data_IF_419221009330
#
_entry.id   IF_419221009330
#
_cell.length_a   1.000
_cell.length_b   1.000
_cell.length_c   1.000
_cell.angle_alpha   90.00
_cell.angle_beta   90.00
_cell.angle_gamma   90.00
#
_symmetry.space_group_name_H-M   'P 1'
#
loop_
_entity.id
_entity.type
_entity.pdbx_description
1 polymer ?
#
# COMPACT_ATOMS: atom_id res chain seq x y z
N UNK A 1 11.56 4.38 7.60
CA UNK A 1 10.29 4.41 7.74
C UNK A 1 8.98 3.43 6.81
N UNK A 2 8.19 3.05 7.27
CA UNK A 2 6.99 2.04 7.05
C UNK A 2 5.76 2.89 6.80
N UNK A 3 5.37 3.28 5.56
CA UNK A 3 4.18 3.70 5.60
C UNK A 3 2.86 2.48 4.95
N UNK A 4 1.73 2.30 4.98
CA UNK A 4 1.07 0.85 5.09
C UNK A 4 -0.18 1.73 4.89
N UNK A 5 -0.32 1.67 3.31
CA UNK A 5 -1.91 2.57 2.63
C UNK A 5 -2.60 1.52 1.77
N UNK A 6 -4.00 2.12 1.81
CA UNK A 6 -4.58 1.53 0.72
C UNK A 6 -6.31 1.79 1.24
N UNK A 7 -7.17 1.32 0.45
CA UNK A 7 -8.69 1.34 0.83
C UNK A 7 -8.91 0.90 2.04
N UNK A 8 -9.97 1.52 3.17
CA UNK A 8 -10.67 1.15 3.78
C UNK A 8 -11.54 -0.56 3.80
N UNK A 9 -11.11 -1.24 4.83
CA UNK A 9 -11.64 -2.83 4.48
C UNK A 9 -10.59 -3.59 3.52
N UNK A 10 -9.23 -2.63 2.75
CA UNK A 10 -8.13 -3.57 2.89
C UNK A 10 -7.35 -4.42 3.36
N UNK A 11 -7.37 -4.74 4.64
CA UNK A 11 -6.64 -5.37 5.46
C UNK A 11 -5.17 -4.48 6.10
N UNK A 12 -5.27 -3.40 5.75
CA UNK A 12 -3.74 -2.41 6.76
C UNK A 12 -3.38 -3.09 8.02
N UNK A 13 -4.49 -3.14 8.83
CA UNK A 13 -4.01 -3.20 9.70
C UNK A 13 -3.69 -4.83 10.09
N UNK A 14 -4.89 -5.66 9.69
CA UNK A 14 -4.54 -6.92 9.72
C UNK A 14 -2.88 -7.64 9.34
N UNK A 15 -2.57 -6.42 8.07
CA UNK A 15 -0.88 -6.91 7.53
C UNK A 15 0.00 -6.28 8.77
N UNK A 16 -0.47 -5.21 9.32
CA UNK A 16 0.39 -4.62 10.36
C UNK A 16 0.72 -5.79 11.38
N UNK A 17 -0.67 -5.96 12.55
CA UNK A 17 -0.71 -7.35 13.40
C UNK A 17 0.11 -8.50 12.86
N UNK A 18 -0.09 -9.12 11.60
CA UNK A 18 0.86 -9.68 11.28
C UNK A 18 2.30 -9.64 11.43
N UNK A 19 3.03 -8.42 10.29
CA UNK A 19 4.04 -8.37 9.80
C UNK A 19 4.69 -7.63 10.50
N UNK A 20 4.52 -6.75 10.97
CA UNK A 20 4.75 -5.42 11.28
C UNK A 20 4.87 -5.11 12.90
N UNK A 21 4.29 -5.58 13.55
CA UNK A 21 4.03 -5.30 14.95
C UNK A 21 5.28 -5.07 15.85
N UNK A 22 5.11 -6.67 15.62
CA UNK A 22 6.94 -7.01 16.24
C UNK A 22 8.35 -6.14 16.38
N UNK A 23 8.39 -5.59 15.05
CA UNK A 23 9.40 -4.78 14.84
C UNK A 23 8.91 -3.14 15.00
N UNK A 24 7.91 -3.46 14.47
CA UNK A 24 7.62 -1.58 14.75
C UNK A 24 5.97 -1.44 15.71
N UNK A 25 6.22 -1.71 17.33
CA UNK A 25 5.35 -1.70 18.32
C UNK A 25 4.60 -0.73 18.22
N UNK A 26 4.75 0.40 17.61
CA UNK A 26 3.70 1.53 17.84
C UNK A 26 3.40 1.92 16.26
N UNK A 27 1.85 1.98 15.81
CA UNK A 27 1.63 2.23 14.59
C UNK A 27 1.31 3.88 14.54
N UNK A 28 2.01 4.99 14.18
CA UNK A 28 1.58 6.36 14.04
C UNK A 28 0.53 6.40 13.44
N UNK A 29 -0.79 7.12 13.68
CA UNK A 29 -1.41 7.81 13.10
C UNK A 29 -1.20 9.07 11.65
N UNK A 30 -2.02 8.79 11.11
CA UNK A 30 -1.40 10.07 9.49
C UNK A 30 -1.77 10.93 9.64
N UNK A 31 -1.08 11.55 11.47
CA UNK A 31 -1.62 13.32 11.70
C UNK A 31 -0.58 13.64 12.02
N UNK A 32 0.08 14.80 11.21
CA UNK A 32 1.79 15.31 11.27
C UNK A 32 1.77 15.37 12.46
N UNK A 33 1.55 16.08 13.34
CA UNK A 33 1.50 16.46 14.23
C UNK A 33 2.12 14.90 15.89
N UNK A 34 1.77 13.71 15.22
CA UNK A 34 1.98 12.81 15.73
C UNK A 34 3.40 11.78 15.04
N UNK A 35 3.55 12.66 13.92
CA UNK A 35 5.05 11.85 13.51
C UNK A 35 5.96 12.58 13.22
N UNK A 36 6.37 13.91 13.37
CA UNK A 36 7.01 14.52 13.37
C UNK A 36 8.19 14.63 14.84
N UNK A 37 8.02 13.92 16.09
CA UNK A 37 8.93 13.85 17.14
C UNK A 37 9.80 12.34 16.67
N UNK A 38 8.91 11.42 15.35
CA UNK A 38 9.99 10.63 14.94
C UNK A 38 10.88 10.65 14.27
N UNK A 39 10.37 11.57 13.30
CA UNK A 39 11.40 12.65 12.35
C UNK A 39 12.40 12.69 12.70
N UNK A 40 11.93 13.83 14.11
CA UNK A 40 13.07 15.27 14.78
C UNK A 40 14.09 13.48 15.54
N UNK A 41 13.72 12.98 16.19
CA UNK A 41 14.41 11.92 16.76
C UNK A 41 15.00 11.00 15.82
N UNK A 42 14.85 10.60 14.54
CA UNK A 42 15.35 9.78 13.48
C UNK A 42 14.99 8.56 14.25
N UNK A 43 14.06 8.35 14.36
CA UNK A 43 13.37 6.85 15.14
C UNK A 43 12.61 6.11 14.12
N UNK A 44 12.74 5.19 13.86
CA UNK A 44 11.86 3.87 12.69
C UNK A 44 10.56 3.88 13.22
N UNK A 45 9.59 4.39 12.35
CA UNK A 45 8.01 4.26 12.83
C UNK A 45 7.20 3.66 11.21
N UNK A 46 6.17 2.99 11.70
CA UNK A 46 5.01 2.88 10.59
C UNK A 46 4.16 3.62 10.47
N UNK A 47 3.36 3.79 9.54
CA UNK A 47 2.13 5.01 9.68
C UNK A 47 1.27 4.01 8.88
N UNK A 48 -0.57 4.29 9.75
CA UNK A 48 -1.43 3.63 7.96
C UNK A 48 -2.18 4.98 7.85
N UNK A 49 -2.45 4.75 6.57
CA UNK A 49 -3.01 5.83 6.01
C UNK A 49 -4.23 4.81 4.63
N UNK A 50 -5.32 5.81 4.17
CA UNK A 50 -5.86 5.40 3.22
C UNK A 50 -4.89 5.66 1.94
N UNK A 51 -4.19 6.60 1.70
CA UNK A 51 -3.07 7.16 0.71
C UNK A 51 -2.09 7.10 1.08
N UNK A 52 -1.10 6.99 0.19
CA UNK A 52 0.18 7.73 0.27
C UNK A 52 0.52 9.20 0.52
N UNK A 53 0.73 9.58 1.68
CA UNK A 53 1.69 10.79 2.09
C UNK A 53 2.27 11.07 1.23
N UNK A 54 2.69 12.08 0.01
CA UNK A 54 4.13 12.15 -0.56
C UNK A 54 4.64 13.49 0.07
N UNK A 55 4.14 14.23 1.21
CA UNK A 55 4.74 15.12 1.86
C UNK A 55 5.69 14.41 2.93
N UNK A 56 5.07 13.65 3.35
CA UNK A 56 5.47 13.06 4.62
C UNK A 56 7.02 12.17 4.16
N UNK A 57 6.48 11.56 2.79
CA UNK A 57 8.00 10.98 2.06
C UNK A 57 8.61 12.07 1.78
N UNK A 58 8.73 12.67 1.12
CA UNK A 58 9.91 14.03 0.73
C UNK A 58 10.42 14.71 2.22
N UNK A 59 9.26 14.42 3.10
CA UNK A 59 10.12 14.86 4.76
C UNK A 59 11.37 13.91 5.43
N UNK A 60 10.79 12.56 5.11
CA UNK A 60 11.49 11.35 5.76
C UNK A 60 12.71 11.34 5.14
N UNK A 61 12.74 11.31 4.03
CA UNK A 61 14.28 11.36 3.07
C UNK A 61 15.04 12.88 3.25
N UNK A 62 14.47 13.71 2.93
CA UNK A 62 15.46 14.72 3.60
C UNK A 62 15.77 14.97 5.30
N UNK A 63 15.06 14.31 5.77
CA UNK A 63 15.45 13.57 7.16
C UNK A 63 16.48 12.11 7.18
N UNK A 64 16.75 11.57 6.05
CA UNK A 64 17.61 10.60 6.04
C UNK A 64 16.97 9.07 6.27
N UNK A 65 15.68 9.07 6.36
CA UNK A 65 15.31 8.12 5.84
C UNK A 65 15.02 7.03 5.13
N UNK A 66 15.00 5.86 4.77
CA UNK A 66 15.19 5.16 3.85
C UNK A 66 13.26 4.51 3.63
N UNK A 67 12.89 4.62 3.06
CA UNK A 67 11.06 4.76 2.82
C UNK A 67 10.74 3.68 2.37
N UNK A 68 9.60 2.64 2.67
CA UNK A 68 9.08 1.43 2.52
C UNK A 68 7.68 1.87 2.13
N UNK A 69 6.54 1.87 1.11
CA UNK A 69 5.39 1.64 1.31
C UNK A 69 5.17 0.21 1.16
N UNK A 70 3.97 -0.01 1.59
CA UNK A 70 3.36 -1.21 1.71
C UNK A 70 2.10 -1.16 0.86
N UNK A 71 1.56 -1.12 -0.31
CA UNK A 71 0.01 -0.43 -0.68
C UNK A 71 -0.99 -1.93 -0.41
N UNK A 72 -1.83 -2.04 0.04
CA UNK A 72 -2.83 -3.11 0.11
C UNK A 72 -4.05 -2.71 -0.20
N UNK A 73 -4.74 -3.75 -1.58
CA UNK A 73 -5.92 -3.60 -2.10
C UNK A 73 -6.25 -4.82 -2.06
N UNK A 74 -7.63 -5.32 -2.85
CA UNK A 74 -8.43 -5.48 -3.21
C UNK A 74 -8.88 -5.70 -4.35
N UNK A 75 -9.87 -6.54 -4.89
CA UNK A 75 -10.14 -6.37 -6.36
C UNK A 75 -11.28 -5.19 -6.94
N UNK A 76 -12.38 -4.91 -5.82
CA UNK A 76 -13.22 -4.07 -5.90
C UNK A 76 -13.52 -3.52 -4.63
N UNK A 77 -14.13 -2.12 -4.98
CA UNK A 77 -14.73 -1.79 -3.78
C UNK A 77 -15.57 -2.65 -2.77
N UNK A 78 -16.75 -3.31 -3.49
CA UNK A 78 -17.50 -3.44 -2.82
C UNK A 78 -17.14 -4.91 -2.03
N UNK A 79 -16.01 -5.61 -2.11
CA UNK A 79 -15.45 -6.74 -1.16
C UNK A 79 -15.13 -5.89 0.28
N UNK A 80 -14.01 -4.72 -0.19
CA UNK A 80 -13.85 -3.49 1.01
C UNK A 80 -15.50 -3.34 2.02
N UNK A 81 -16.45 -3.19 0.84
CA UNK A 81 -17.78 -2.71 1.86
C UNK A 81 -18.63 -3.79 2.18
N UNK A 82 -18.26 -5.19 2.06
CA UNK A 82 -18.74 -6.16 2.79
C UNK A 82 -17.74 -6.69 3.76
N UNK A 83 -16.35 -6.68 3.79
CA UNK A 83 -15.59 -6.39 5.19
C UNK A 83 -16.03 -5.90 5.62
N UNK A 84 -16.03 -4.61 6.00
CA UNK A 84 -16.50 -3.05 6.39
C UNK A 84 -17.89 -3.66 7.15
N UNK A 85 -18.53 -4.06 6.38
CA UNK A 85 -20.15 -4.64 7.06
C UNK A 85 -19.94 -5.70 8.74
N UNK A 86 -19.28 -6.52 7.80
CA UNK A 86 -19.02 -7.56 8.96
C UNK A 86 -18.17 -7.24 10.08
N UNK A 87 -16.93 -6.40 9.88
CA UNK A 87 -16.52 -5.91 11.22
C UNK A 87 -17.47 -5.27 12.05
N UNK A 88 -18.51 -4.18 11.47
CA UNK A 88 -19.51 -3.43 12.16
C UNK A 88 -20.30 -4.49 12.56
N UNK A 89 -21.07 -5.11 12.26
CA UNK A 89 -21.52 -6.31 12.74
C UNK A 89 -21.29 -7.03 14.63
N UNK A 90 -19.78 -7.32 14.17
CA UNK A 90 -18.98 -7.49 15.18
C UNK A 90 -18.40 -6.51 16.24
N UNK A 91 -19.15 -5.29 16.04
CA UNK A 91 -19.05 -4.15 17.28
C UNK A 91 -18.04 -3.03 16.73
N UNK A 92 -17.13 -3.17 15.83
CA UNK A 92 -16.66 -2.35 14.89
C UNK A 92 -17.25 -0.92 14.63
N UNK A 93 -16.13 0.17 14.07
CA UNK A 93 -16.64 1.53 14.19
C UNK A 93 -17.55 1.46 12.81
N UNK A 94 -18.47 2.11 12.76
CA UNK A 94 -19.55 2.41 11.25
C UNK A 94 -18.95 2.97 10.80
N UNK A 95 -18.87 2.98 8.97
CA UNK A 95 -18.65 3.57 8.13
C UNK A 95 -19.24 3.71 6.88
N UNK A 96 -19.60 4.79 6.84
CA UNK A 96 -20.55 5.15 5.76
C UNK A 96 -19.75 4.76 4.11
N UNK A 97 -21.32 3.60 3.64
CA UNK A 97 -20.54 3.08 2.50
C UNK A 97 -19.82 3.73 1.40
N UNK A 98 -20.26 4.83 0.97
CA UNK A 98 -19.63 6.14 0.08
C UNK A 98 -18.60 6.44 0.39
N UNK A 99 -18.17 6.19 1.79
CA UNK A 99 -16.71 6.57 2.15
C UNK A 99 -15.89 5.38 1.67
N UNK A 100 -16.13 4.23 2.15
CA UNK A 100 -15.49 3.40 1.84
C UNK A 100 -14.97 2.70 -0.15
N UNK A 101 -16.06 3.39 -0.56
CA UNK A 101 -16.14 3.68 -1.98
C UNK A 101 -15.46 4.80 -2.19
N UNK A 102 -15.11 5.78 -1.88
CA UNK A 102 -14.34 7.06 -1.99
C UNK A 102 -12.99 6.77 -2.03
N UNK A 103 -12.67 6.11 -0.84
CA UNK A 103 -11.37 5.49 0.07
C UNK A 103 -10.82 4.37 -1.17
N UNK A 104 -11.15 3.71 -1.60
CA UNK A 104 -11.05 2.74 -3.05
C UNK A 104 -10.94 3.88 -3.82
N UNK A 105 -11.26 4.34 -4.32
CA UNK A 105 -11.03 5.87 -5.78
C UNK A 105 -9.51 6.36 -5.53
N UNK A 106 -9.63 7.28 -4.49
CA UNK A 106 -8.52 7.98 -4.31
C UNK A 106 -7.35 7.54 -3.66
N UNK A 107 -7.47 6.18 -2.64
CA UNK A 107 -6.05 5.74 -2.52
C UNK A 107 -5.57 4.97 -3.65
N UNK A 108 -6.42 4.43 -4.51
CA UNK A 108 -5.53 4.02 -6.02
C UNK A 108 -5.56 4.63 -7.23
N UNK A 109 -5.77 5.83 -6.85
CA UNK A 109 -5.34 7.20 -8.27
C UNK A 109 -4.15 7.59 -7.45
N UNK A 110 -4.09 7.48 -6.59
CA UNK A 110 -2.56 8.10 -5.64
C UNK A 110 -1.33 7.34 -5.84
N UNK A 111 -1.96 5.94 -5.94
CA UNK A 111 -0.71 5.15 -6.28
C UNK A 111 0.03 5.19 -6.94
N UNK A 112 -0.24 5.33 -8.60
CA UNK A 112 0.37 5.79 -9.79
C UNK A 112 2.09 6.25 -9.41
N UNK A 113 2.04 7.66 -8.96
CA UNK A 113 3.20 7.97 -8.63
C UNK A 113 4.01 7.51 -7.04
N UNK A 114 3.42 6.86 -6.34
CA UNK A 114 4.24 6.68 -5.27
C UNK A 114 5.57 5.52 -5.83
N UNK A 115 6.02 4.79 -6.97
CA UNK A 115 6.86 4.11 -7.13
C UNK A 115 8.67 5.13 -7.34
N UNK A 116 7.98 6.55 -8.08
CA UNK A 116 9.04 7.03 -8.14
C UNK A 116 9.54 8.20 -6.80
N UNK A 117 8.63 8.38 -5.73
CA UNK A 117 8.82 8.73 -4.22
C UNK A 117 9.18 8.12 -3.30
N UNK A 118 8.95 6.77 -3.04
CA UNK A 118 9.34 5.75 -2.34
C UNK A 118 10.58 5.16 -2.79
N UNK A 119 11.35 4.86 -1.79
CA UNK A 119 12.96 3.54 -1.77
C UNK A 119 12.27 2.35 -2.22
N UNK A 120 11.41 2.04 -2.03
CA UNK A 120 10.96 0.77 -2.01
C UNK A 120 8.91 0.73 -1.90
N UNK A 121 8.46 0.24 -3.32
CA UNK A 121 7.14 -0.02 -2.98
C UNK A 121 6.90 -1.43 -3.29
N UNK A 122 6.07 -1.92 -2.10
CA UNK A 122 5.47 -3.24 -2.49
C UNK A 122 4.06 -3.18 -2.46
N UNK A 123 3.52 -3.98 -3.67
CA UNK A 123 1.91 -3.60 -3.91
C UNK A 123 1.02 -4.88 -3.35
N UNK A 124 0.30 -5.37 -2.43
CA UNK A 124 -0.25 -6.62 -2.56
C UNK A 124 -2.17 -5.99 -2.46
N UNK A 125 -2.03 -7.31 -3.29
CA UNK A 125 -3.57 -7.83 -3.14
C UNK A 125 -3.96 -8.68 -2.03
N UNK A 126 -5.35 -8.32 -1.76
CA UNK A 126 -5.83 -9.28 -0.18
C UNK A 126 -7.19 -9.85 -0.89
N UNK A 127 -7.22 -10.02 -1.67
CA UNK A 127 -9.31 -10.15 -2.33
C UNK A 127 -8.84 -11.55 -1.90
N UNK A 128 -8.33 -12.78 -1.96
CA UNK A 128 -8.66 -14.32 -1.75
C UNK A 128 -8.85 -14.18 -0.02
N UNK A 129 -9.67 -14.34 0.63
CA UNK A 129 -9.87 -14.51 2.10
C UNK A 129 -8.98 -15.16 2.92
N UNK A 130 -8.72 -16.51 2.13
CA UNK A 130 -7.57 -17.54 2.69
C UNK A 130 -6.20 -17.69 2.34
N UNK A 131 -5.72 -16.97 1.41
CA UNK A 131 -4.76 -17.26 0.71
C UNK A 131 -3.59 -15.96 1.34
N UNK A 132 -4.28 -15.24 1.83
CA UNK A 132 -3.10 -14.30 3.13
C UNK A 132 -3.23 -12.91 2.06
N UNK A 133 -1.79 -12.21 2.42
CA UNK A 133 -1.63 -11.12 1.32
C UNK A 133 -0.49 -11.28 0.06
N UNK A 134 -0.81 -11.66 -1.37
CA UNK A 134 -0.36 -11.93 -2.30
C UNK A 134 0.56 -10.52 -2.97
N UNK A 135 1.55 -10.71 -3.17
CA UNK A 135 2.50 -9.50 -3.49
C UNK A 135 2.31 -9.62 -5.54
N UNK A 136 1.99 -8.07 -5.60
CA UNK A 136 1.42 -8.38 -7.12
C UNK A 136 2.43 -7.38 -7.80
N UNK A 137 3.43 -6.75 -7.39
CA UNK A 137 4.03 -5.71 -7.67
C UNK A 137 5.51 -5.16 -6.66
N UNK A 138 6.77 -5.43 -6.77
CA UNK A 138 7.35 -4.84 -6.43
C UNK A 138 8.36 -3.82 -7.13
N UNK A 139 8.62 -2.70 -6.69
CA UNK A 139 9.48 -1.09 -7.06
C UNK A 139 10.26 -0.96 -6.47
N UNK A 140 11.88 -0.99 -6.86
CA UNK A 140 12.84 -0.54 -6.27
C UNK A 140 13.13 1.02 -7.08
N UNK A 141 13.46 1.96 -5.96
CA UNK A 141 13.95 2.75 -6.52
C UNK A 141 13.15 3.75 -7.95
N UNK A 142 12.08 3.65 -8.23
CA UNK A 142 11.22 4.00 -9.01
C UNK A 142 11.09 2.44 -10.03
N UNK A 143 11.99 1.66 -9.82
CA UNK A 143 11.62 0.38 -10.91
C UNK A 143 10.94 -0.01 -10.62
N UNK A 144 10.20 -1.15 -11.65
CA UNK A 144 9.37 -2.54 -11.77
C UNK A 144 10.76 -3.81 -11.07
N UNK A 145 10.81 -4.43 -10.32
CA UNK A 145 11.85 -5.14 -9.68
C UNK A 145 11.34 -6.49 -9.69
N UNK A 146 9.83 -6.60 -9.36
CA UNK A 146 9.46 -8.02 -9.54
C UNK A 146 7.72 -8.06 -9.60
N UNK A 147 7.47 -8.82 -10.53
CA UNK A 147 6.06 -9.16 -10.74
C UNK A 147 5.29 -10.29 -10.34
N UNK A 148 3.64 -10.03 -9.83
CA UNK A 148 3.03 -11.81 -10.14
C UNK A 148 2.73 -12.30 -11.51
N UNK A 149 2.96 -13.63 -11.66
CA UNK A 149 2.24 -14.09 -13.00
C UNK A 149 1.04 -13.66 -13.83
N UNK A 150 -0.29 -13.66 -12.32
CA UNK A 150 -0.98 -12.81 -13.09
C UNK A 150 -1.64 -11.66 -11.99
N UNK A 151 -1.58 -10.54 -12.91
CA UNK A 151 -2.29 -9.02 -12.15
C UNK A 151 -3.51 -8.96 -12.02
N UNK A 152 -4.18 -8.86 -11.10
CA UNK A 152 -5.11 -8.37 -10.84
C UNK A 152 -5.89 -6.96 -11.80
N UNK A 153 -7.14 -6.86 -11.75
CA UNK A 153 -7.20 -5.72 -13.14
C UNK A 153 -7.21 -4.37 -12.54
N UNK A 154 -7.11 -3.93 -11.54
CA UNK A 154 -6.83 -2.74 -10.98
C UNK A 154 -5.60 -2.40 -10.31
N UNK A 155 -4.92 -3.35 -10.40
CA UNK A 155 -3.12 -3.25 -10.52
C UNK A 155 -2.88 -3.01 -11.90
N UNK A 156 -3.02 -3.73 -12.69
CA UNK A 156 -2.82 -3.36 -14.18
C UNK A 156 -3.61 -1.82 -14.75
N UNK A 157 -4.74 -1.47 -14.53
CA UNK A 157 -5.02 -0.07 -14.33
C UNK A 157 -4.12 1.03 -14.07
N UNK A 158 -3.84 0.67 -12.90
CA UNK A 158 -2.57 1.52 -12.33
C UNK A 158 -1.30 1.46 -12.56
N UNK A 159 -0.67 0.65 -13.05
CA UNK A 159 0.63 0.21 -13.24
C UNK A 159 1.02 -0.62 -14.82
N UNK A 160 -0.32 -0.37 -15.66
CA UNK A 160 0.05 -0.73 -17.10
C UNK A 160 1.03 -0.84 -17.78
N UNK A 161 1.47 0.79 -17.47
CA UNK A 161 2.69 1.11 -18.54
C UNK A 161 4.38 0.25 -17.86
N UNK A 162 4.53 0.16 -17.03
CA UNK A 162 5.33 -0.47 -16.20
C UNK A 162 5.41 -1.70 -16.09
N UNK A 163 3.88 -2.41 -15.99
CA UNK A 163 3.98 -3.65 -16.72
C UNK A 163 4.13 -4.52 -17.80
N UNK A 164 3.66 -3.38 -18.92
CA UNK A 164 4.12 -3.52 -20.44
C UNK A 164 5.40 -3.30 -20.93
N UNK A 165 6.46 -2.89 -20.29
CA UNK A 165 8.04 -2.45 -20.60
C UNK A 165 8.70 -3.62 -19.81
N UNK A 166 8.16 -4.50 -18.52
CA UNK A 166 8.89 -5.72 -18.01
C UNK A 166 8.76 -6.88 -19.09
N UNK A 167 7.27 -6.70 -19.65
CA UNK A 167 6.94 -8.31 -20.57
C UNK A 167 7.41 -7.83 -22.20
N UNK A 168 8.00 -6.81 -21.97
CA UNK A 168 8.97 -7.00 -23.82
C UNK A 168 10.40 -6.87 -24.22
N UNK A 169 10.47 -6.48 -22.31
CA UNK A 169 12.15 -6.99 -22.53
C UNK A 169 13.08 -8.26 -21.69
N UNK A 170 11.64 -9.05 -20.99
CA UNK A 170 11.29 -10.35 -20.77
C UNK A 170 11.46 -11.54 -22.20
N UNK A 171 10.58 -10.74 -23.09
CA UNK A 171 10.40 -11.30 -24.00
C UNK A 171 11.85 -11.14 -25.34
N UNK A 172 12.26 -9.89 -25.49
CA UNK A 172 13.46 -10.09 -26.29
C UNK A 172 14.65 -10.71 -25.13
N UNK A 173 14.93 -10.48 -24.33
CA UNK A 173 16.17 -11.39 -23.55
C UNK A 173 16.06 -13.41 -23.66
N UNK A 174 14.86 -13.61 -23.67
CA UNK A 174 14.67 -15.25 -23.95
C UNK A 174 15.57 -15.19 -25.72
N UNK A 175 15.25 -14.60 -26.48
CA UNK A 175 15.36 -14.97 -28.09
C UNK A 175 17.10 -14.78 -28.39
N UNK A 176 18.11 -15.01 -27.39
CA UNK A 176 19.52 -15.22 -27.75
C UNK A 176 19.44 -17.02 -26.92
#
# INVERSE_FOLDING_TARGET
MFIIAGPVGAGKTTFYEAYLKEPFPTLVPALRHQQQPFLDERRSFAVEDIRVDTQLLDQAKAAGYSTKVLFISTEDANLNVGRVFVRMSRGGQAVPVSSVIDSYRESTKSLSEVPKLADELLVYDNTAHRRGFRIVAHFIGGKLSKTAQTIPDWAAKVFGKELHAVKQHEKLGRGR
#
